data_IF_276266486936
#
_entry.id   IF_276266486936
#
_cell.length_a   1.000
_cell.length_b   1.000
_cell.length_c   1.000
_cell.angle_alpha   90.00
_cell.angle_beta   90.00
_cell.angle_gamma   90.00
#
_symmetry.space_group_name_H-M   'P 1'
#
loop_
_entity.id
_entity.type
_entity.pdbx_description
1 polymer ?
#
# COMPACT_ATOMS: atom_id res chain seq x y z
N UNK A 1 -8.48 -6.52 -2.06
CA UNK A 1 -7.56 -7.13 -1.36
C UNK A 1 -6.55 -6.71 -0.83
N UNK A 2 -5.95 -7.29 0.87
CA UNK A 2 -5.56 -6.98 1.81
C UNK A 2 -4.05 -6.26 1.07
N UNK A 3 -2.73 -5.14 1.87
CA UNK A 3 -1.49 -5.12 1.55
C UNK A 3 -1.09 -6.23 1.26
N UNK A 4 -0.77 -7.05 2.02
CA UNK A 4 -0.67 -8.35 1.93
C UNK A 4 -0.44 -8.80 0.54
N UNK A 5 -1.50 -9.28 0.36
CA UNK A 5 -2.01 -10.09 -0.86
C UNK A 5 -2.02 -9.45 -2.39
N UNK A 6 -1.75 -7.91 -1.98
CA UNK A 6 -1.51 -7.23 -3.12
C UNK A 6 0.13 -7.17 -3.55
N UNK A 7 0.68 -6.70 -2.20
CA UNK A 7 2.61 -7.55 -2.43
C UNK A 7 2.73 -8.40 -3.08
N UNK A 8 1.76 -9.74 -2.40
CA UNK A 8 1.97 -10.83 -2.91
C UNK A 8 2.19 -11.13 -4.80
N UNK A 9 0.67 -10.57 -4.95
CA UNK A 9 0.25 -10.20 -6.63
C UNK A 9 1.61 -9.79 -7.51
N UNK A 10 1.99 -8.67 -6.53
CA UNK A 10 3.35 -7.79 -7.47
C UNK A 10 4.74 -8.76 -6.91
N UNK A 11 4.54 -9.83 -6.40
CA UNK A 11 6.47 -10.38 -5.92
C UNK A 11 7.25 -9.50 -5.27
N UNK A 12 6.14 -8.91 -4.45
CA UNK A 12 6.94 -8.11 -3.36
C UNK A 12 6.57 -8.13 -2.00
N UNK A 13 7.60 -7.63 -1.05
CA UNK A 13 7.71 -7.98 0.19
C UNK A 13 7.77 -6.41 0.88
N UNK A 14 7.69 -6.70 1.96
CA UNK A 14 7.89 -5.46 2.91
C UNK A 14 9.56 -4.82 2.79
N UNK A 15 9.97 -5.79 2.52
CA UNK A 15 11.31 -4.96 2.44
C UNK A 15 12.08 -4.56 1.44
N UNK A 16 11.20 -5.22 -0.25
CA UNK A 16 11.28 -4.55 -2.00
C UNK A 16 10.01 -3.47 -1.94
N UNK A 17 9.23 -3.37 -1.22
CA UNK A 17 8.35 -2.43 -1.69
C UNK A 17 8.42 -1.39 -1.04
N UNK A 18 9.30 -1.15 0.45
CA UNK A 18 9.80 -0.30 1.44
C UNK A 18 10.94 0.58 0.45
N UNK A 19 11.39 -0.31 -0.52
CA UNK A 19 12.95 0.03 -1.00
C UNK A 19 12.07 1.13 -2.03
N UNK A 20 11.47 0.39 -2.98
CA UNK A 20 10.67 1.13 -3.62
C UNK A 20 10.14 2.78 -3.36
N UNK A 21 9.53 2.85 -2.48
CA UNK A 21 8.91 4.08 -1.69
C UNK A 21 10.14 4.83 -1.42
N UNK A 22 10.97 4.46 -0.79
CA UNK A 22 12.14 5.02 -0.09
C UNK A 22 11.70 4.95 1.34
N UNK A 23 11.24 3.82 2.11
CA UNK A 23 10.91 4.07 3.67
C UNK A 23 11.32 3.29 4.19
N UNK A 24 11.44 2.63 5.21
CA UNK A 24 11.73 1.57 6.53
C UNK A 24 10.62 0.43 5.85
N UNK A 25 10.93 -0.48 6.19
CA UNK A 25 9.99 -1.98 5.82
C UNK A 25 9.29 -2.13 7.38
N UNK A 26 9.63 -1.42 8.23
CA UNK A 26 8.59 -1.46 9.45
C UNK A 26 7.86 -0.35 9.38
N UNK A 27 7.26 0.68 8.54
CA UNK A 27 6.38 1.46 8.09
C UNK A 27 5.63 0.25 7.37
N UNK A 28 5.79 -0.24 6.69
CA UNK A 28 4.92 -1.10 5.43
C UNK A 28 4.50 -2.42 6.10
N UNK A 29 5.13 -2.81 7.57
CA UNK A 29 4.18 -4.00 8.42
C UNK A 29 3.70 -3.37 9.38
N UNK A 30 3.40 -2.05 9.22
CA UNK A 30 2.43 -1.46 10.43
C UNK A 30 1.43 -0.83 9.56
N UNK A 31 1.40 -1.26 8.57
CA UNK A 31 0.08 -0.45 7.74
C UNK A 31 -0.75 -1.62 7.50
N UNK A 32 0.15 -3.15 7.33
CA UNK A 32 -0.52 -4.49 7.02
C UNK A 32 -1.43 -4.60 8.39
N UNK A 33 -1.05 -3.87 9.86
CA UNK A 33 -2.27 -4.19 10.93
C UNK A 33 -3.59 -3.73 10.59
N UNK A 34 -4.31 -3.92 11.38
CA UNK A 34 -6.03 -3.71 11.07
C UNK A 34 -6.17 -2.14 11.50
N UNK A 35 -6.88 -1.85 10.34
CA UNK A 35 -6.87 0.03 10.57
C UNK A 35 -5.34 0.37 9.89
N UNK A 36 -4.50 -0.26 10.03
CA UNK A 36 -3.38 0.41 9.37
C UNK A 36 -3.05 1.29 8.16
N UNK A 37 -4.02 0.95 7.37
CA UNK A 37 -4.04 1.63 6.13
C UNK A 37 -4.44 2.76 6.13
N UNK A 38 -5.81 3.15 7.08
CA UNK A 38 -5.97 4.51 7.05
C UNK A 38 -5.08 5.10 7.85
N UNK A 39 -3.99 5.27 8.32
CA UNK A 39 -3.05 5.81 8.50
C UNK A 39 -2.04 6.34 7.97
N UNK A 40 -2.00 5.96 6.45
CA UNK A 40 -0.97 6.48 5.43
C UNK A 40 -0.74 7.24 5.23
N UNK A 41 -0.10 8.42 4.94
CA UNK A 41 -0.30 9.77 4.78
C UNK A 41 -0.38 9.82 2.70
N UNK A 42 -1.51 10.73 2.33
CA UNK A 42 -1.51 10.73 1.28
C UNK A 42 -0.40 10.46 -0.12
N UNK A 43 0.89 10.93 0.49
CA UNK A 43 2.27 10.58 -0.55
C UNK A 43 2.51 9.56 -0.39
N UNK A 44 2.22 8.88 0.39
CA UNK A 44 2.61 7.28 0.42
C UNK A 44 1.49 6.47 0.07
N UNK A 45 0.67 6.76 0.20
CA UNK A 45 -0.79 6.17 -1.14
C UNK A 45 -0.74 6.17 -2.05
N UNK A 46 0.27 7.40 -2.68
CA UNK A 46 0.27 7.75 -4.07
C UNK A 46 1.65 6.78 -4.66
N UNK A 47 2.34 6.89 -3.61
CA UNK A 47 3.68 5.81 -4.01
C UNK A 47 3.28 4.55 -4.10
N UNK A 48 2.49 4.24 -3.03
CA UNK A 48 1.98 2.28 -3.35
C UNK A 48 1.20 2.30 -4.46
N UNK A 49 0.23 3.40 -4.73
CA UNK A 49 -0.32 3.56 -5.98
C UNK A 49 0.49 3.02 -7.55
N UNK A 50 1.48 3.39 -7.16
CA UNK A 50 1.97 3.19 -8.64
C UNK A 50 3.29 2.29 -8.62
N UNK A 51 3.77 2.05 -6.95
CA UNK A 51 4.41 0.61 -6.69
C UNK A 51 3.46 -0.64 -7.16
N UNK A 52 2.21 -0.45 -6.68
CA UNK A 52 1.14 -1.87 -6.61
C UNK A 52 -0.15 -1.51 -7.98
N UNK A 53 0.01 -0.35 -8.78
CA UNK A 53 -0.59 -0.51 -9.95
C UNK A 53 -1.96 0.29 -9.72
N UNK A 54 -2.34 0.70 -8.87
CA UNK A 54 -3.66 1.42 -8.49
C UNK A 54 -4.30 0.13 -7.91
N UNK A 55 -5.88 0.64 -7.30
CA UNK A 55 -6.48 -0.38 -7.12
C UNK A 55 -6.95 -0.05 -5.52
N UNK A 56 -8.15 -0.71 -4.88
CA UNK A 56 -8.47 -0.72 -3.84
C UNK A 56 -7.49 -2.18 -2.61
N UNK A 57 -7.28 -1.32 -2.11
CA UNK A 57 -6.83 -2.09 -0.78
C UNK A 57 -7.37 -2.43 0.44
N UNK A 58 -7.88 -3.45 1.06
CA UNK A 58 -8.37 -3.42 2.12
C UNK A 58 -8.09 -3.55 3.36
N UNK A 59 -8.19 -3.58 4.72
CA UNK A 59 -7.40 -3.51 5.77
C UNK A 59 -7.47 -4.66 6.36
N UNK A 60 -6.90 -5.47 7.51
CA UNK A 60 -7.25 -6.49 7.87
C UNK A 60 -8.39 -6.34 8.83
N UNK A 61 -8.84 -4.80 8.78
CA UNK A 61 -10.32 -4.97 9.64
C UNK A 61 -11.25 -4.86 8.69
N UNK A 62 -11.17 -4.69 7.34
CA UNK A 62 -12.06 -4.82 6.15
C UNK A 62 -12.42 -3.51 6.01
N UNK A 63 -11.87 -2.56 6.53
CA UNK A 63 -12.47 -1.20 5.82
C UNK A 63 -11.53 -1.01 4.26
N UNK A 64 -11.78 -0.11 3.54
CA UNK A 64 -11.08 -0.08 1.82
C UNK A 64 -10.42 1.46 2.29
N UNK A 65 -9.21 1.25 1.24
CA UNK A 65 -8.83 2.56 1.07
C UNK A 65 -8.45 2.43 -0.41
N UNK A 66 -8.51 3.30 -1.48
CA UNK A 66 -8.41 3.33 -2.70
C UNK A 66 -7.56 4.06 -3.17
N UNK A 67 -6.26 3.49 -3.93
CA UNK A 67 -5.06 3.79 -4.63
C UNK A 67 -5.20 4.61 -5.80
N UNK A 68 -5.44 5.80 -5.81
CA UNK A 68 -5.66 6.57 -7.42
C UNK A 68 -4.41 6.57 -7.82
N UNK A 69 -3.50 6.89 -7.24
CA UNK A 69 -2.15 7.47 -7.59
C UNK A 69 -1.67 7.68 -9.19
N UNK A 70 -1.24 6.94 -9.85
CA UNK A 70 -0.52 7.47 -11.23
C UNK A 70 -2.00 7.69 -12.22
N UNK A 71 -3.30 7.04 -12.03
CA UNK A 71 -4.29 6.90 -13.03
C UNK A 71 -4.93 8.21 -12.85
N UNK A 72 -4.97 8.43 -11.29
CA UNK A 72 -6.06 9.26 -11.23
C UNK A 72 -6.14 11.08 -12.04
N UNK A 73 -4.77 11.04 -12.53
CA UNK A 73 -4.64 12.07 -12.81
C UNK A 73 -5.22 12.25 -14.52
N UNK A 74 -5.27 11.41 -14.22
CA UNK A 74 -5.03 10.84 -15.75
C UNK A 74 -5.83 12.02 -16.29
#
# INVERSE_FOLDING_TARGET
MTLKEAMAYRGENADTLAEKIGIRAGEITKWMRPAGLLRVPSARLQQLAVALDGGVLVTAAGAEVELYGNRGNA
#
